data_IF_512911666938
#
_entry.id   IF_512911666938
#
_cell.length_a   1.000
_cell.length_b   1.000
_cell.length_c   1.000
_cell.angle_alpha   90.00
_cell.angle_beta   90.00
_cell.angle_gamma   90.00
#
_symmetry.space_group_name_H-M   'P 1'
#
loop_
_entity.id
_entity.type
_entity.pdbx_description
1 polymer ?
#
# COMPACT_ATOMS: atom_id res chain seq x y z
N UNK A 1 6.88 -1.43 -47.41
CA UNK A 1 7.57 -1.46 -48.51
C UNK A 1 6.73 -2.03 -49.08
N UNK A 2 6.46 -2.10 -50.55
CA UNK A 2 5.33 -2.27 -51.98
C UNK A 2 6.22 -3.03 -52.53
N UNK A 3 4.74 -4.05 -52.96
CA UNK A 3 5.06 -5.31 -54.02
C UNK A 3 4.38 -5.63 -54.59
N UNK A 4 4.05 -4.99 -55.89
CA UNK A 4 3.26 -5.07 -56.81
C UNK A 4 4.00 -6.43 -57.28
N UNK A 5 2.92 -7.47 -58.17
CA UNK A 5 2.79 -8.65 -59.02
C UNK A 5 1.33 -8.15 -59.64
N UNK A 6 1.57 -7.82 -61.02
CA UNK A 6 0.89 -8.09 -62.12
C UNK A 6 0.50 -9.56 -63.13
N UNK A 7 -0.33 -9.50 -63.22
CA UNK A 7 -0.33 -10.86 -64.35
C UNK A 7 -1.28 -10.01 -65.21
N UNK A 8 -0.56 -10.20 -66.52
CA UNK A 8 -1.02 -10.06 -67.94
C UNK A 8 -1.62 -10.97 -68.67
N UNK A 9 -2.66 -10.57 -68.70
CA UNK A 9 -3.51 -12.05 -70.24
C UNK A 9 -2.79 -12.03 -71.21
N UNK A 10 -2.77 -13.20 -72.02
CA UNK A 10 -2.26 -13.05 -73.40
C UNK A 10 -3.91 -13.87 -73.85
N UNK A 11 -3.81 -13.31 -75.07
CA UNK A 11 -5.29 -13.64 -75.93
C UNK A 11 -4.37 -14.22 -77.27
N UNK A 12 -4.86 -15.11 -77.27
CA UNK A 12 -4.00 -15.58 -79.32
C UNK A 12 -5.77 -15.85 -79.61
N UNK A 13 -5.90 -15.42 -80.27
CA UNK A 13 -6.79 -15.95 -81.73
C UNK A 13 -7.17 -16.82 -82.44
N UNK A 14 -7.85 -17.59 -82.27
CA UNK A 14 -7.84 -18.38 -83.54
C UNK A 14 -9.11 -18.64 -84.25
N UNK A 15 -8.98 -17.94 -85.51
CA UNK A 15 -9.86 -18.57 -86.40
C UNK A 15 -9.82 -19.81 -87.52
N UNK A 16 -11.04 -20.63 -87.81
CA UNK A 16 -11.12 -21.59 -88.32
C UNK A 16 -12.50 -21.89 -88.74
N UNK A 17 -12.46 -21.68 -89.52
CA UNK A 17 -14.08 -22.09 -90.58
C UNK A 17 -15.36 -23.11 -90.19
N UNK A 18 -16.18 -22.47 -90.88
CA UNK A 18 -17.26 -23.39 -90.58
C UNK A 18 -17.49 -24.64 -91.63
N UNK A 19 -18.06 -25.38 -91.08
CA UNK A 19 -18.82 -26.51 -92.07
C UNK A 19 -19.78 -26.47 -91.85
N UNK A 20 -20.77 -26.49 -92.26
CA UNK A 20 -22.20 -26.64 -92.18
C UNK A 20 -22.93 -27.93 -92.67
N UNK A 21 -23.09 -28.54 -91.64
CA UNK A 21 -23.98 -30.11 -91.59
C UNK A 21 -24.80 -29.55 -90.92
N UNK A 22 -26.52 -29.24 -91.15
CA UNK A 22 -27.29 -29.51 -90.36
C UNK A 22 -27.82 -31.12 -89.82
N UNK A 23 -27.52 -31.64 -89.02
CA UNK A 23 -27.93 -32.91 -87.96
C UNK A 23 -28.62 -31.85 -87.26
N UNK A 24 -29.67 -32.60 -86.76
CA UNK A 24 -30.44 -32.31 -85.96
C UNK A 24 -30.31 -33.48 -84.83
N UNK A 25 -29.36 -33.00 -84.09
CA UNK A 25 -28.82 -33.46 -82.70
C UNK A 25 -30.14 -33.70 -81.73
N UNK A 26 -30.82 -34.01 -81.73
CA UNK A 26 -31.85 -35.06 -80.23
C UNK A 26 -30.88 -34.59 -79.25
N UNK A 27 -30.79 -32.99 -79.01
CA UNK A 27 -30.00 -33.00 -77.55
C UNK A 27 -30.74 -33.79 -76.43
N UNK A 28 -30.15 -34.88 -75.74
CA UNK A 28 -30.80 -35.58 -75.09
C UNK A 28 -30.63 -34.43 -73.55
N UNK A 29 -32.07 -33.92 -73.00
CA UNK A 29 -32.55 -33.16 -72.27
C UNK A 29 -32.16 -33.84 -70.49
N UNK A 30 -31.88 -35.14 -70.46
CA UNK A 30 -31.78 -36.09 -69.54
C UNK A 30 -30.14 -35.70 -69.21
N UNK A 31 -28.91 -35.22 -69.53
CA UNK A 31 -27.32 -34.90 -69.26
C UNK A 31 -27.48 -33.77 -68.62
N UNK A 32 -28.63 -32.92 -68.93
CA UNK A 32 -28.74 -31.35 -68.37
C UNK A 32 -29.12 -31.10 -66.92
N UNK A 33 -30.29 -32.15 -66.73
CA UNK A 33 -30.49 -32.01 -65.63
C UNK A 33 -29.74 -32.91 -64.27
N UNK A 34 -29.15 -33.47 -64.99
CA UNK A 34 -28.23 -34.41 -63.89
C UNK A 34 -26.67 -33.20 -63.82
N UNK A 35 -26.19 -32.63 -64.36
CA UNK A 35 -25.21 -31.55 -64.53
C UNK A 35 -25.68 -30.49 -63.54
N UNK A 36 -27.26 -30.12 -63.54
CA UNK A 36 -27.62 -28.69 -62.91
C UNK A 36 -28.38 -29.45 -61.10
N UNK A 37 -28.35 -30.61 -61.27
CA UNK A 37 -28.74 -31.57 -59.65
C UNK A 37 -27.18 -31.08 -58.87
N UNK A 38 -26.01 -31.91 -59.94
CA UNK A 38 -24.99 -31.91 -59.30
C UNK A 38 -24.23 -30.54 -58.90
N UNK A 39 -24.35 -29.38 -59.74
CA UNK A 39 -24.02 -28.20 -59.32
C UNK A 39 -24.84 -27.71 -57.95
N UNK A 40 -25.97 -27.84 -58.12
CA UNK A 40 -27.03 -27.72 -56.95
C UNK A 40 -26.65 -28.25 -55.36
N UNK A 41 -26.29 -29.46 -55.85
CA UNK A 41 -25.98 -30.22 -54.79
C UNK A 41 -24.74 -29.31 -54.36
N UNK A 42 -23.43 -29.15 -55.32
CA UNK A 42 -22.34 -28.77 -54.83
C UNK A 42 -22.24 -27.35 -53.81
N UNK A 43 -23.13 -26.68 -54.07
CA UNK A 43 -23.53 -25.06 -53.44
C UNK A 43 -23.96 -25.60 -52.84
N UNK A 44 -24.93 -26.64 -52.29
CA UNK A 44 -25.73 -26.41 -50.99
C UNK A 44 -24.99 -27.60 -50.16
N UNK A 45 -23.86 -28.12 -50.30
CA UNK A 45 -23.04 -28.91 -49.65
C UNK A 45 -21.70 -27.92 -49.44
N UNK A 46 -21.69 -27.01 -50.30
CA UNK A 46 -20.23 -26.16 -49.51
C UNK A 46 -21.20 -25.13 -48.58
N UNK A 47 -22.23 -24.57 -48.38
CA UNK A 47 -23.07 -23.59 -47.88
C UNK A 47 -23.29 -24.01 -46.84
N UNK A 48 -23.70 -25.53 -46.76
CA UNK A 48 -23.70 -26.14 -45.53
C UNK A 48 -21.74 -26.49 -44.41
N UNK A 49 -21.11 -26.67 -45.20
CA UNK A 49 -20.10 -27.13 -44.90
C UNK A 49 -19.60 -25.15 -44.13
N UNK A 50 -19.45 -24.36 -45.37
CA UNK A 50 -19.25 -23.03 -44.57
C UNK A 50 -19.82 -22.35 -43.41
N UNK A 51 -21.19 -23.31 -43.24
CA UNK A 51 -22.23 -22.74 -41.84
C UNK A 51 -21.72 -23.47 -40.33
N UNK A 52 -21.39 -24.55 -41.07
CA UNK A 52 -20.50 -25.45 -39.79
C UNK A 52 -19.23 -25.21 -39.81
N UNK A 53 -18.60 -24.55 -40.13
CA UNK A 53 -16.68 -24.32 -40.12
C UNK A 53 -17.50 -22.67 -39.37
N UNK A 54 -18.28 -22.17 -39.55
CA UNK A 54 -18.98 -20.77 -38.87
C UNK A 54 -19.17 -21.26 -37.57
N UNK A 55 -19.76 -21.89 -37.37
CA UNK A 55 -20.71 -22.21 -36.04
C UNK A 55 -19.62 -23.11 -35.25
N UNK A 56 -18.30 -23.92 -35.92
CA UNK A 56 -17.27 -24.48 -35.04
C UNK A 56 -16.44 -23.29 -34.50
N UNK A 57 -15.94 -22.55 -35.25
CA UNK A 57 -15.40 -20.99 -35.21
C UNK A 57 -15.52 -20.53 -33.88
N UNK A 58 -17.52 -19.83 -33.60
CA UNK A 58 -17.88 -19.32 -32.68
C UNK A 58 -17.67 -20.00 -31.70
N UNK A 59 -18.23 -21.44 -31.66
CA UNK A 59 -17.96 -22.60 -29.91
C UNK A 59 -16.59 -22.42 -29.76
N UNK A 60 -15.62 -22.47 -30.72
CA UNK A 60 -14.61 -22.30 -30.32
C UNK A 60 -13.56 -20.86 -29.75
N UNK A 61 -14.61 -19.92 -29.57
CA UNK A 61 -13.98 -18.79 -29.29
C UNK A 61 -14.47 -18.31 -28.20
N UNK A 62 -16.27 -19.05 -28.08
CA UNK A 62 -17.00 -18.94 -26.69
C UNK A 62 -16.26 -20.19 -25.87
N UNK A 63 -15.77 -21.09 -25.94
CA UNK A 63 -15.39 -22.06 -25.39
C UNK A 63 -13.80 -21.66 -24.62
N UNK A 64 -12.97 -20.82 -25.26
CA UNK A 64 -11.34 -20.43 -25.17
C UNK A 64 -11.97 -19.13 -23.84
N UNK A 65 -12.87 -18.35 -24.20
CA UNK A 65 -13.67 -17.19 -23.36
C UNK A 65 -13.62 -17.72 -22.08
N UNK A 66 -14.61 -18.61 -22.04
CA UNK A 66 -15.24 -19.28 -20.91
C UNK A 66 -13.89 -19.71 -19.92
N UNK A 67 -13.33 -20.68 -20.76
CA UNK A 67 -11.79 -21.54 -20.17
C UNK A 67 -11.10 -20.64 -19.73
N UNK A 68 -10.67 -19.33 -20.19
CA UNK A 68 -9.71 -18.04 -19.86
C UNK A 68 -10.59 -17.58 -18.37
N UNK A 69 -11.56 -17.26 -18.60
CA UNK A 69 -12.13 -16.48 -17.46
C UNK A 69 -12.32 -17.58 -16.14
N UNK A 70 -12.40 -18.92 -16.36
CA UNK A 70 -12.09 -20.44 -15.22
C UNK A 70 -10.77 -19.84 -14.45
N UNK A 71 -10.38 -19.86 -15.60
CA UNK A 71 -8.67 -20.13 -15.49
C UNK A 71 -8.17 -19.12 -14.61
N UNK A 72 -8.63 -17.80 -15.00
CA UNK A 72 -8.00 -16.59 -14.04
C UNK A 72 -9.07 -16.44 -12.52
N UNK A 73 -10.21 -16.83 -13.16
CA UNK A 73 -11.03 -16.86 -11.53
C UNK A 73 -10.07 -17.70 -10.50
N UNK A 74 -10.05 -18.69 -10.91
CA UNK A 74 -9.44 -19.97 -9.98
C UNK A 74 -7.76 -19.01 -9.85
N UNK A 75 -6.96 -18.51 -10.33
CA UNK A 75 -5.73 -17.82 -10.08
C UNK A 75 -5.95 -16.92 -9.39
N UNK A 76 -7.27 -16.18 -9.44
CA UNK A 76 -7.60 -15.09 -8.41
C UNK A 76 -7.71 -15.40 -6.86
N UNK A 77 -9.03 -16.59 -7.15
CA UNK A 77 -8.87 -17.56 -5.84
C UNK A 77 -7.50 -18.21 -4.67
N UNK A 78 -6.18 -17.83 -5.75
CA UNK A 78 -4.87 -18.06 -4.66
C UNK A 78 -4.04 -16.81 -4.50
N UNK A 79 -5.81 -15.86 -3.57
CA UNK A 79 -5.24 -14.46 -3.06
C UNK A 79 -4.07 -15.22 -1.71
N UNK A 80 -3.73 -13.97 -0.95
CA UNK A 80 -3.14 -14.08 -0.04
C UNK A 80 -4.83 -14.09 1.65
N UNK A 81 -4.53 -14.94 1.70
CA UNK A 81 -5.87 -15.20 3.16
C UNK A 81 -5.68 -13.65 4.03
N UNK A 82 -4.07 -14.10 4.66
CA UNK A 82 -3.71 -13.61 5.74
C UNK A 82 -3.84 -12.33 5.28
N UNK A 83 -3.65 -11.44 4.09
CA UNK A 83 -3.25 -10.12 4.05
C UNK A 83 -5.26 -9.47 3.42
N UNK A 84 -5.98 -10.37 2.84
CA UNK A 84 -7.24 -9.67 2.90
C UNK A 84 -8.13 -10.12 4.51
N UNK A 85 -7.68 -11.15 5.28
CA UNK A 85 -8.55 -11.32 6.39
C UNK A 85 -8.03 -10.47 7.32
N UNK A 86 -7.32 -9.98 7.60
CA UNK A 86 -6.26 -8.99 8.43
C UNK A 86 -6.27 -7.34 8.04
N UNK A 87 -6.23 -7.32 6.75
CA UNK A 87 -5.83 -6.03 6.45
C UNK A 87 -7.18 -5.83 4.79
N UNK A 88 -7.57 -6.27 4.85
CA UNK A 88 -8.75 -6.08 3.53
C UNK A 88 -8.01 -5.74 2.29
N UNK A 89 -6.87 -6.17 2.02
CA UNK A 89 -6.49 -5.93 0.84
C UNK A 89 -5.96 -7.32 -0.03
N UNK A 90 -6.92 -7.55 -0.93
CA UNK A 90 -6.37 -8.29 -2.16
C UNK A 90 -5.65 -8.04 -3.13
N UNK A 91 -4.39 -9.50 -2.66
CA UNK A 91 -3.33 -9.40 -3.72
C UNK A 91 -3.03 -11.27 -3.48
N UNK A 92 -2.66 -11.61 -4.65
CA UNK A 92 -2.24 -12.66 -5.05
C UNK A 92 -0.89 -13.12 -4.51
N UNK A 93 -0.77 -13.91 -3.79
CA UNK A 93 0.75 -15.23 -3.45
C UNK A 93 1.57 -15.43 -4.36
N UNK A 94 2.67 -14.92 -4.92
CA UNK A 94 3.29 -15.04 -5.78
C UNK A 94 4.20 -16.26 -5.05
N UNK A 95 4.49 -16.54 -4.28
CA UNK A 95 5.41 -16.99 -3.43
C UNK A 95 4.96 -18.81 -3.24
N UNK A 96 3.16 -18.78 -3.24
CA UNK A 96 2.50 -19.98 -3.26
C UNK A 96 2.88 -20.75 -1.69
N UNK A 97 3.38 -20.02 -0.82
CA UNK A 97 3.64 -20.55 0.73
C UNK A 97 5.12 -21.10 0.75
N UNK A 98 6.21 -21.25 -0.71
CA UNK A 98 7.25 -21.51 -1.10
C UNK A 98 8.33 -20.71 -0.04
N UNK A 99 8.05 -19.74 0.18
CA UNK A 99 9.23 -18.21 0.31
C UNK A 99 10.00 -18.18 -0.68
N UNK A 100 9.36 -18.14 -2.07
CA UNK A 100 10.15 -18.10 -3.19
C UNK A 100 9.33 -17.08 -4.24
N UNK A 101 8.74 -15.83 -4.14
CA UNK A 101 8.24 -15.37 -5.21
C UNK A 101 8.56 -15.27 -6.39
N UNK A 102 7.59 -15.93 -7.87
CA UNK A 102 8.11 -16.32 -9.07
C UNK A 102 7.06 -15.43 -9.70
N UNK A 103 6.04 -14.95 -10.59
CA UNK A 103 5.70 -14.36 -11.96
C UNK A 103 5.65 -15.98 -12.60
N UNK A 104 6.81 -16.51 -12.66
CA UNK A 104 6.49 -18.04 -13.89
C UNK A 104 5.45 -18.81 -13.17
N UNK A 105 5.39 -18.88 -11.36
CA UNK A 105 4.20 -20.16 -10.65
C UNK A 105 3.02 -20.24 -11.37
N UNK A 106 2.61 -18.27 -11.05
CA UNK A 106 1.50 -17.50 -11.69
C UNK A 106 1.38 -17.97 -12.62
N UNK A 107 2.08 -17.62 -14.18
CA UNK A 107 1.75 -17.97 -15.06
C UNK A 107 1.89 -19.96 -15.21
N UNK A 108 2.22 -20.55 -14.72
CA UNK A 108 2.54 -22.01 -14.55
C UNK A 108 1.09 -22.52 -13.75
N UNK A 109 0.33 -21.67 -12.77
CA UNK A 109 -0.78 -22.12 -12.25
C UNK A 109 -1.83 -22.13 -13.26
N UNK A 110 -1.68 -20.32 -13.85
CA UNK A 110 -2.93 -20.25 -15.09
C UNK A 110 -2.72 -21.04 -16.29
N UNK A 111 -1.92 -21.53 -16.36
CA UNK A 111 -1.07 -22.21 -17.85
C UNK A 111 -2.22 -23.76 -17.22
N UNK A 112 -1.76 -24.26 -16.39
CA UNK A 112 -2.68 -25.52 -15.54
C UNK A 112 -4.32 -25.13 -15.75
N UNK A 113 -4.35 -24.44 -14.61
CA UNK A 113 -6.52 -24.14 -14.65
C UNK A 113 -6.42 -24.40 -16.38
N UNK A 114 -6.31 -23.16 -17.16
CA UNK A 114 -6.50 -23.38 -18.50
C UNK A 114 -6.56 -24.56 -18.89
N UNK A 115 -5.26 -25.31 -19.22
CA UNK A 115 -5.15 -26.99 -19.94
C UNK A 115 -6.30 -27.81 -19.17
N UNK A 116 -6.41 -27.80 -17.44
CA UNK A 116 -7.50 -28.66 -17.30
C UNK A 116 -8.82 -28.43 -18.11
N UNK A 117 -9.05 -27.36 -18.16
CA UNK A 117 -10.60 -26.96 -18.64
C UNK A 117 -10.42 -26.81 -19.69
N UNK A 118 -9.25 -27.25 -20.63
CA UNK A 118 -9.57 -27.56 -21.93
C UNK A 118 -9.61 -28.79 -22.68
N UNK A 119 -8.98 -30.16 -21.78
CA UNK A 119 -8.54 -30.77 -21.53
C UNK A 119 -9.26 -31.93 -20.82
N UNK A 120 -10.97 -31.77 -20.51
CA UNK A 120 -11.30 -32.44 -18.93
C UNK A 120 -11.26 -34.07 -18.68
N UNK A 121 -10.43 -34.41 -20.17
CA UNK A 121 -10.43 -36.06 -20.18
C UNK A 121 -9.22 -36.68 -19.48
N UNK A 122 -8.47 -35.49 -19.42
CA UNK A 122 -6.89 -35.89 -19.05
C UNK A 122 -7.07 -36.31 -17.46
N UNK A 123 -7.95 -34.89 -17.10
CA UNK A 123 -8.51 -35.03 -15.63
C UNK A 123 -9.57 -36.05 -14.99
N UNK A 124 -10.66 -36.09 -15.70
CA UNK A 124 -11.70 -36.80 -15.29
C UNK A 124 -12.52 -37.91 -16.16
N UNK A 125 -11.11 -39.00 -16.68
CA UNK A 125 -11.33 -39.98 -17.75
C UNK A 125 -12.78 -40.83 -17.35
N UNK A 126 -13.04 -41.02 -15.55
CA UNK A 126 -14.97 -41.79 -15.68
C UNK A 126 -15.75 -40.62 -16.21
N UNK A 127 -15.13 -39.46 -16.02
CA UNK A 127 -16.62 -38.67 -16.24
C UNK A 127 -17.48 -38.57 -17.55
N UNK A 128 -16.90 -39.50 -18.70
CA UNK A 128 -17.56 -39.32 -20.18
C UNK A 128 -17.08 -38.16 -21.13
N UNK A 129 -16.47 -37.03 -20.09
CA UNK A 129 -16.41 -35.92 -20.56
C UNK A 129 -15.25 -36.38 -21.84
N UNK A 130 -15.38 -35.17 -23.37
CA UNK A 130 -14.75 -36.03 -24.46
C UNK A 130 -14.39 -34.15 -25.27
N UNK A 131 -13.01 -34.45 -25.60
CA UNK A 131 -12.51 -33.21 -26.13
C UNK A 131 -12.77 -33.64 -27.68
N UNK A 132 -13.85 -32.90 -27.94
CA UNK A 132 -14.52 -32.46 -29.28
C UNK A 132 -14.01 -31.52 -30.37
N UNK A 133 -13.33 -30.77 -29.41
CA UNK A 133 -12.17 -29.20 -29.95
C UNK A 133 -10.76 -29.58 -30.66
N UNK A 134 -10.20 -30.35 -29.49
CA UNK A 134 -8.58 -30.45 -29.64
C UNK A 134 -8.36 -29.15 -29.56
N UNK A 135 -8.48 -28.60 -28.53
CA UNK A 135 -7.41 -27.14 -28.26
C UNK A 135 -6.37 -27.71 -27.21
N UNK A 136 -5.66 -27.24 -27.27
CA UNK A 136 -4.25 -26.83 -25.77
C UNK A 136 -3.72 -25.58 -25.80
N UNK A 137 -3.62 -25.20 -24.68
CA UNK A 137 -2.43 -23.82 -24.46
C UNK A 137 -0.98 -24.30 -24.73
N UNK A 138 -0.53 -23.17 -25.37
CA UNK A 138 1.01 -23.16 -25.90
C UNK A 138 1.60 -22.59 -24.77
N UNK A 139 1.28 -21.82 -24.52
CA UNK A 139 1.99 -20.84 -23.71
C UNK A 139 1.19 -19.31 -22.96
N UNK A 140 1.47 -19.45 -21.85
CA UNK A 140 1.07 -18.21 -20.56
C UNK A 140 1.70 -17.24 -20.05
N UNK A 141 1.88 -15.82 -20.67
CA UNK A 141 2.97 -15.05 -19.90
C UNK A 141 1.87 -13.78 -19.42
N UNK A 142 2.79 -13.58 -18.58
CA UNK A 142 2.15 -12.23 -17.79
C UNK A 142 3.02 -10.93 -18.02
N UNK A 143 2.05 -10.15 -19.47
CA UNK A 143 2.68 -8.93 -19.48
C UNK A 143 2.85 -8.02 -18.55
N UNK A 144 2.33 -7.51 -17.74
CA UNK A 144 2.15 -7.12 -16.59
C UNK A 144 1.74 -7.31 -15.25
N UNK A 145 2.19 -6.91 -14.36
CA UNK A 145 2.03 -7.15 -12.48
C UNK A 145 2.40 -5.83 -11.38
N UNK A 146 1.50 -5.60 -11.06
CA UNK A 146 1.64 -3.93 -9.59
C UNK A 146 2.21 -5.02 -8.59
N UNK A 147 3.96 -5.13 -8.39
CA UNK A 147 3.66 -5.64 -6.68
C UNK A 147 3.54 -4.31 -5.93
N UNK A 148 3.07 -4.70 -4.61
CA UNK A 148 2.60 -4.09 -3.34
C UNK A 148 3.94 -3.26 -3.10
N UNK A 149 4.69 -3.88 -3.26
CA UNK A 149 6.10 -2.83 -2.83
C UNK A 149 6.57 -1.98 -4.36
N UNK A 150 6.05 -1.94 -4.62
CA UNK A 150 6.64 -1.03 -6.33
C UNK A 150 6.89 0.20 -5.47
N UNK A 151 7.25 1.05 -6.45
CA UNK A 151 7.98 2.60 -6.48
C UNK A 151 7.45 3.17 -4.79
N UNK A 152 8.19 2.22 -4.18
CA UNK A 152 8.43 2.58 -2.42
C UNK A 152 6.84 2.07 -1.69
N UNK A 153 6.21 1.75 -2.11
CA UNK A 153 4.72 0.68 -1.65
C UNK A 153 3.20 1.45 -2.67
N UNK A 154 4.07 2.36 -3.28
CA UNK A 154 2.57 3.34 -3.95
C UNK A 154 1.46 2.05 -4.64
N UNK A 155 1.91 1.01 -5.03
CA UNK A 155 0.62 0.03 -5.13
C UNK A 155 -0.21 -0.23 -4.08
N UNK A 156 0.77 -0.53 -3.15
CA UNK A 156 -0.39 -0.96 -1.78
C UNK A 156 -0.89 0.37 -1.47
N UNK A 157 -0.49 1.67 -1.69
CA UNK A 157 -0.71 3.04 -1.15
C UNK A 157 -2.58 3.21 -2.10
N UNK A 158 -2.31 2.87 -3.23
CA UNK A 158 -3.22 3.08 -3.81
C UNK A 158 -4.03 2.21 -3.78
N UNK A 159 -4.10 0.67 -3.53
CA UNK A 159 -5.22 -0.22 -3.20
C UNK A 159 -5.96 0.24 -1.75
N UNK A 160 -4.99 0.55 -0.67
CA UNK A 160 -5.52 1.17 0.62
C UNK A 160 -6.48 2.57 0.02
N UNK A 161 -6.09 3.18 -0.75
CA UNK A 161 -6.45 4.68 -0.52
C UNK A 161 -8.37 4.50 -1.29
N UNK A 162 -8.16 3.23 -2.05
CA UNK A 162 -9.06 2.88 -3.22
C UNK A 162 -10.10 2.55 -2.21
N UNK A 163 -10.12 1.14 -1.57
CA UNK A 163 -10.76 0.50 -0.28
C UNK A 163 -11.17 1.81 0.62
N UNK A 164 -10.49 2.76 1.31
CA UNK A 164 -10.86 3.64 2.16
C UNK A 164 -12.60 4.52 1.20
N UNK A 165 -11.75 4.54 0.22
CA UNK A 165 -12.83 5.70 -0.51
C UNK A 165 -14.47 4.86 -0.99
N UNK A 166 -14.12 3.52 -1.13
CA UNK A 166 -15.23 2.75 -1.17
C UNK A 166 -16.03 2.68 -0.03
N UNK A 167 -15.46 2.48 1.45
CA UNK A 167 -15.73 2.35 3.25
C UNK A 167 -16.51 3.70 3.72
N UNK A 168 -15.49 4.72 3.74
CA UNK A 168 -15.79 5.90 5.10
C UNK A 168 -16.16 6.83 3.64
N UNK A 169 -16.25 7.52 2.61
CA UNK A 169 -16.21 8.31 1.72
C UNK A 169 -15.27 9.59 2.47
N UNK A 170 -15.14 10.54 1.67
CA UNK A 170 -14.66 11.64 1.57
C UNK A 170 -14.33 12.23 3.06
N UNK A 171 -15.47 12.46 4.09
CA UNK A 171 -15.86 12.94 5.46
C UNK A 171 -14.69 12.91 6.22
N UNK A 172 -14.41 11.88 6.62
CA UNK A 172 -13.62 11.18 7.57
C UNK A 172 -12.21 11.74 7.36
N UNK A 173 -11.75 11.83 5.85
CA UNK A 173 -10.45 12.20 5.60
C UNK A 173 -10.07 13.75 5.61
N UNK A 174 -11.19 14.75 5.36
CA UNK A 174 -11.37 16.43 5.93
C UNK A 174 -11.46 16.22 6.99
N UNK A 175 -12.19 15.47 7.52
CA UNK A 175 -11.86 15.69 9.28
C UNK A 175 -10.20 15.52 10.01
N UNK A 176 -9.52 14.30 9.24
CA UNK A 176 -8.11 14.31 9.79
C UNK A 176 -7.63 15.14 9.64
N UNK A 177 -7.81 16.10 8.22
CA UNK A 177 -6.50 16.51 7.31
C UNK A 177 -6.90 18.13 7.95
N UNK A 178 -7.92 18.42 8.71
CA UNK A 178 -8.18 19.15 9.56
C UNK A 178 -7.70 19.58 11.07
N UNK A 179 -7.30 18.50 11.78
CA UNK A 179 -6.65 18.39 12.46
C UNK A 179 -5.26 18.15 12.91
N UNK A 180 -4.93 17.84 11.95
CA UNK A 180 -3.34 17.44 10.89
C UNK A 180 -2.97 18.79 11.21
N UNK A 181 -3.53 19.83 10.70
CA UNK A 181 -3.37 21.31 9.74
C UNK A 181 -2.88 22.45 11.34
N UNK A 182 -4.09 21.81 11.96
CA UNK A 182 -3.62 22.76 13.73
C UNK A 182 -2.52 22.16 14.12
N UNK A 183 -2.23 21.01 13.85
CA UNK A 183 -0.38 20.26 14.77
C UNK A 183 0.11 20.57 14.22
N UNK A 184 0.34 21.33 13.08
CA UNK A 184 1.81 21.04 11.93
C UNK A 184 2.49 22.84 12.26
N UNK A 185 1.91 23.86 13.08
CA UNK A 185 2.38 25.05 13.32
C UNK A 185 3.14 25.25 15.10
N UNK A 186 2.53 23.98 15.62
CA UNK A 186 3.04 23.18 16.64
C UNK A 186 4.37 22.79 16.39
N UNK A 187 4.72 21.66 15.43
CA UNK A 187 5.56 20.69 15.39
C UNK A 187 7.65 21.26 15.00
N UNK A 188 7.06 22.78 14.16
CA UNK A 188 8.06 23.60 13.94
C UNK A 188 9.08 23.91 15.64
N UNK A 189 8.14 23.90 16.59
CA UNK A 189 8.92 24.38 17.94
C UNK A 189 9.94 23.85 18.54
N UNK A 190 11.34 23.76 18.81
CA UNK A 190 12.33 23.07 19.45
C UNK A 190 12.49 23.61 20.96
N UNK A 191 10.83 22.69 21.93
CA UNK A 191 10.61 22.83 23.19
C UNK A 191 11.45 22.61 24.30
N UNK A 192 12.62 21.53 23.35
CA UNK A 192 13.73 21.10 24.17
C UNK A 192 15.08 21.74 24.47
N UNK A 193 15.14 22.44 23.04
CA UNK A 193 16.13 23.17 22.86
C UNK A 193 15.70 25.08 23.74
N UNK A 194 14.39 25.36 23.63
CA UNK A 194 14.04 26.69 23.94
C UNK A 194 14.07 26.12 25.82
N UNK A 195 14.00 25.07 26.42
CA UNK A 195 13.84 24.95 27.65
C UNK A 195 15.58 24.48 28.16
N UNK A 196 16.13 23.86 27.79
CA UNK A 196 17.40 24.47 27.51
C UNK A 196 18.57 25.17 27.76
N UNK A 197 18.08 26.08 26.94
CA UNK A 197 18.35 27.24 26.77
C UNK A 197 17.81 28.10 27.63
N UNK A 198 16.63 28.66 27.99
CA UNK A 198 16.00 28.99 29.39
C UNK A 198 17.37 28.10 30.70
N UNK A 199 17.55 27.27 30.44
CA UNK A 199 17.54 26.30 32.26
C UNK A 199 18.98 27.00 32.09
N UNK A 200 20.26 26.82 30.92
CA UNK A 200 21.38 27.61 31.14
C UNK A 200 21.61 28.49 31.11
N UNK A 201 20.71 29.76 30.78
CA UNK A 201 20.69 30.91 30.95
C UNK A 201 20.52 31.48 32.43
N UNK A 202 19.32 30.59 33.19
CA UNK A 202 19.27 30.51 34.17
C UNK A 202 20.04 30.47 35.49
N UNK A 203 21.09 29.41 34.93
CA UNK A 203 22.29 28.74 35.66
C UNK A 203 23.59 29.85 35.85
N UNK A 204 23.83 29.76 34.31
CA UNK A 204 24.67 30.96 34.27
C UNK A 204 24.65 32.50 35.23
N UNK A 205 23.88 32.82 34.88
CA UNK A 205 23.17 34.06 35.70
C UNK A 205 23.35 34.06 37.21
N UNK A 206 22.61 32.70 37.93
CA UNK A 206 22.53 32.31 39.19
C UNK A 206 24.32 32.41 39.79
N UNK A 207 25.34 31.54 38.56
CA UNK A 207 26.48 31.88 39.21
C UNK A 207 27.49 32.74 38.80
N UNK A 208 26.58 33.50 38.05
CA UNK A 208 27.62 35.31 37.82
C UNK A 208 27.29 35.68 39.12
N UNK A 209 26.09 35.41 39.45
CA UNK A 209 25.70 36.52 40.53
C UNK A 209 25.99 36.72 42.22
N UNK A 210 26.10 35.12 41.91
CA UNK A 210 26.23 34.54 43.38
C UNK A 210 28.03 34.48 43.56
N UNK A 211 29.18 34.78 42.60
CA UNK A 211 29.92 35.16 42.47
C UNK A 211 30.23 36.81 42.48
N UNK A 212 29.63 37.42 42.24
CA UNK A 212 29.89 38.62 42.77
C UNK A 212 29.10 39.17 44.19
N UNK A 213 28.61 38.58 44.63
CA UNK A 213 28.16 38.46 45.89
C UNK A 213 29.05 37.94 46.55
N UNK A 214 29.39 36.75 46.58
CA UNK A 214 30.37 35.79 47.84
C UNK A 214 31.35 35.42 46.18
N UNK A 215 32.72 35.88 47.01
CA UNK A 215 33.85 35.64 46.00
C UNK A 215 34.33 34.08 46.47
N UNK A 216 34.17 33.52 47.49
CA UNK A 216 34.87 32.20 48.17
C UNK A 216 33.45 31.46 47.80
N UNK A 217 32.51 31.45 47.27
CA UNK A 217 31.31 30.94 47.29
C UNK A 217 31.84 29.43 46.28
N UNK A 218 31.90 28.19 46.77
CA UNK A 218 32.17 26.77 46.38
C UNK A 218 31.50 26.63 44.74
N UNK A 219 30.41 27.04 44.24
CA UNK A 219 29.81 27.12 43.12
C UNK A 219 28.78 26.62 43.18
N UNK A 220 28.65 25.02 44.03
CA UNK A 220 27.44 24.62 44.11
C UNK A 220 25.75 25.57 43.76
N UNK A 221 25.27 25.24 42.52
CA UNK A 221 24.00 26.10 42.21
C UNK A 221 22.40 25.43 42.79
N UNK A 222 22.01 25.20 43.58
CA UNK A 222 20.70 24.68 44.29
C UNK A 222 19.98 23.88 42.97
N UNK A 223 19.47 22.51 43.41
CA UNK A 223 18.44 21.76 42.21
C UNK A 223 17.42 23.15 42.13
N UNK A 224 16.94 22.61 40.83
CA UNK A 224 16.14 23.91 39.90
C UNK A 224 14.92 22.86 40.27
N UNK A 225 13.65 23.30 40.32
CA UNK A 225 12.41 21.94 39.73
C UNK A 225 12.41 21.56 38.89
N UNK A 226 13.14 22.21 37.93
CA UNK A 226 13.34 21.60 36.39
C UNK A 226 14.65 20.34 36.39
N UNK A 227 15.74 20.67 37.35
CA UNK A 227 16.32 18.77 37.84
C UNK A 227 15.36 18.05 38.36
N UNK A 228 14.51 17.84 39.42
CA UNK A 228 13.49 16.73 39.68
C UNK A 228 12.90 16.07 38.59
N UNK A 229 11.94 17.71 37.60
CA UNK A 229 11.16 17.04 36.14
C UNK A 229 12.35 16.06 35.49
N UNK A 230 13.14 16.94 35.29
CA UNK A 230 14.56 15.81 33.99
C UNK A 230 15.04 14.06 34.81
N UNK A 231 14.39 13.89 36.44
CA UNK A 231 14.94 12.90 36.72
C UNK A 231 13.97 11.90 36.25
N UNK A 232 12.73 12.89 36.89
CA UNK A 232 11.47 11.61 36.03
C UNK A 232 11.71 11.60 34.77
N UNK A 233 11.71 12.22 33.98
CA UNK A 233 12.07 11.91 32.34
C UNK A 233 13.15 10.98 31.88
N UNK A 234 14.33 10.72 32.72
CA UNK A 234 15.47 9.86 32.91
C UNK A 234 14.90 8.89 33.12
N UNK A 235 13.85 8.34 34.33
CA UNK A 235 13.75 6.94 34.93
C UNK A 235 12.96 6.30 33.50
N UNK A 236 12.16 7.15 32.55
CA UNK A 236 11.73 6.42 31.27
C UNK A 236 10.13 6.06 31.34
N UNK A 237 9.54 7.27 30.34
CA UNK A 237 8.26 7.36 29.76
C UNK A 237 7.19 6.21 29.71
N UNK A 238 8.26 4.65 29.28
CA UNK A 238 7.69 3.04 29.37
C UNK A 238 7.24 2.35 30.33
N UNK A 239 8.32 3.34 31.75
CA UNK A 239 7.82 2.43 33.22
C UNK A 239 6.68 3.26 33.60
N UNK A 240 6.34 4.84 33.34
CA UNK A 240 5.02 5.53 33.35
C UNK A 240 3.65 5.57 32.68
N UNK A 241 4.27 5.24 31.47
CA UNK A 241 3.28 4.96 30.48
C UNK A 241 2.31 3.32 30.74
N UNK A 242 3.16 2.16 31.03
CA UNK A 242 2.83 0.95 30.70
C UNK A 242 2.78 0.96 32.17
N UNK A 243 2.77 1.11 33.16
CA UNK A 243 2.34 0.52 34.41
C UNK A 243 1.84 -0.55 34.65
N UNK A 244 2.19 -1.77 35.05
CA UNK A 244 1.79 -3.24 35.24
C UNK A 244 1.18 -3.79 34.08
N UNK A 245 1.12 -3.61 33.02
CA UNK A 245 1.45 -3.51 31.54
C UNK A 245 2.26 -4.67 31.10
N UNK A 246 2.20 -5.87 30.38
CA UNK A 246 2.91 -6.71 29.78
C UNK A 246 3.31 -6.14 28.28
N UNK A 247 4.76 -5.47 27.91
CA UNK A 247 4.89 -4.99 27.03
C UNK A 247 5.03 -6.21 26.10
N UNK A 248 4.77 -5.92 24.33
CA UNK A 248 5.68 -6.92 24.00
C UNK A 248 6.64 -6.53 23.35
N UNK A 249 7.41 -8.16 23.00
CA UNK A 249 8.64 -8.31 22.84
C UNK A 249 9.46 -8.37 21.13
N UNK A 250 8.24 -8.47 20.75
CA UNK A 250 8.55 -8.75 19.49
C UNK A 250 9.10 -8.17 18.32
N UNK A 251 9.86 -9.06 17.37
CA UNK A 251 11.21 -7.97 17.03
C UNK A 251 11.02 -8.75 15.20
N UNK A 252 11.44 -8.07 14.69
CA UNK A 252 10.98 -8.36 13.03
C UNK A 252 12.88 -8.88 12.78
N UNK A 253 12.64 -10.13 12.37
CA UNK A 253 13.60 -10.25 11.53
C UNK A 253 14.10 -9.87 10.18
N UNK A 254 15.53 -9.39 9.80
CA UNK A 254 15.93 -9.09 8.50
C UNK A 254 15.17 -9.80 7.89
N UNK A 255 15.07 -11.17 7.80
CA UNK A 255 14.67 -11.98 6.63
C UNK A 255 12.92 -11.62 6.04
N UNK A 256 12.47 -11.11 7.32
CA UNK A 256 11.27 -10.80 6.93
C UNK A 256 10.73 -9.49 6.21
N UNK A 257 11.33 -8.67 5.86
CA UNK A 257 11.64 -7.51 5.30
C UNK A 257 11.35 -7.76 3.79
N UNK A 258 10.54 -7.13 2.82
CA UNK A 258 10.12 -7.78 1.48
C UNK A 258 11.67 -6.94 1.20
N UNK A 259 12.20 -6.14 1.18
CA UNK A 259 13.47 -5.33 0.63
C UNK A 259 14.36 -6.62 0.46
N UNK A 260 14.62 -7.88 1.23
CA UNK A 260 15.45 -8.88 1.49
C UNK A 260 15.34 -9.79 0.88
N UNK A 261 13.82 -9.97 0.72
CA UNK A 261 13.03 -10.93 -0.55
C UNK A 261 13.37 -10.43 -1.35
N UNK A 262 14.09 -11.37 -2.67
CA UNK A 262 14.48 -11.46 -4.09
C UNK A 262 13.34 -11.26 -4.88
N UNK A 263 12.34 -10.53 -4.97
CA UNK A 263 11.53 -9.52 -5.51
C UNK A 263 11.46 -9.31 -6.65
N UNK A 264 11.51 -9.65 -7.81
CA UNK A 264 11.76 -8.77 -9.12
C UNK A 264 10.60 -7.62 -9.05
N UNK A 265 11.36 -6.43 -9.22
CA UNK A 265 10.06 -5.41 -9.39
C UNK A 265 9.07 -5.84 -10.42
N UNK A 266 7.87 -5.07 -9.80
CA UNK A 266 6.51 -5.37 -11.18
C UNK A 266 6.99 -4.34 -12.02
N UNK A 267 5.93 -4.09 -12.65
CA UNK A 267 5.46 -2.60 -13.70
C UNK A 267 4.73 -1.36 -12.84
N UNK A 268 4.71 -1.28 -11.45
CA UNK A 268 3.61 -0.51 -10.97
C UNK A 268 2.58 -0.24 -11.14
N UNK A 269 1.98 0.77 -11.03
CA UNK A 269 0.64 0.56 -11.47
C UNK A 269 0.54 0.93 -12.66
N UNK A 270 -0.64 0.06 -12.94
CA UNK A 270 -1.50 0.04 -14.25
C UNK A 270 -1.29 0.85 -15.24
N UNK A 271 -1.51 1.13 -16.61
CA UNK A 271 -1.43 3.10 -17.18
C UNK A 271 -2.53 3.63 -16.88
N UNK A 272 -2.38 4.65 -16.75
CA UNK A 272 -3.38 5.83 -16.44
C UNK A 272 -3.90 5.86 -14.91
N UNK A 273 -3.58 5.04 -14.46
CA UNK A 273 -3.96 5.18 -12.79
C UNK A 273 -2.51 5.57 -12.02
N UNK A 274 -2.66 6.92 -11.71
CA UNK A 274 -1.66 7.49 -10.52
C UNK A 274 -2.03 7.43 -9.41
N UNK A 275 -1.20 6.99 -8.56
CA UNK A 275 -1.08 7.58 -7.46
C UNK A 275 -1.46 8.88 -6.69
N UNK A 276 -2.38 9.78 -6.41
CA UNK A 276 -2.81 10.53 -6.39
C UNK A 276 -2.34 11.12 -5.23
N UNK A 277 -1.04 11.85 -4.85
CA UNK A 277 -0.59 11.88 -3.53
C UNK A 277 -1.45 13.52 -2.92
N UNK A 278 -2.54 13.22 -3.30
CA UNK A 278 -4.09 14.30 -2.29
C UNK A 278 -3.88 14.57 -0.91
N UNK A 279 -3.92 15.24 -0.30
CA UNK A 279 -3.55 15.76 0.90
C UNK A 279 -5.20 14.53 2.00
N UNK A 280 -6.21 14.57 0.75
CA UNK A 280 -6.97 13.13 1.17
C UNK A 280 -7.38 12.07 1.13
N UNK A 281 -5.90 11.45 0.49
CA UNK A 281 -5.58 10.34 -0.04
C UNK A 281 -4.61 10.38 0.86
N UNK A 282 -3.93 11.03 1.23
CA UNK A 282 -3.00 11.22 2.70
C UNK A 282 -3.92 10.53 4.09
N UNK A 283 -5.37 11.65 4.25
CA UNK A 283 -6.06 11.38 5.24
C UNK A 283 -6.61 9.84 5.40
N UNK A 284 -6.99 9.42 4.24
CA UNK A 284 -7.67 7.83 3.98
C UNK A 284 -6.65 7.18 4.18
N UNK A 285 -5.18 6.97 4.36
CA UNK A 285 -3.44 6.23 4.62
C UNK A 285 -3.92 6.44 5.75
N UNK A 286 -3.91 7.50 6.50
CA UNK A 286 -3.90 7.86 8.00
C UNK A 286 -4.89 6.96 8.77
N UNK A 287 -6.22 6.97 8.28
CA UNK A 287 -7.18 6.57 9.06
C UNK A 287 -7.69 5.33 8.30
N UNK A 288 -7.24 4.19 7.19
CA UNK A 288 -6.75 2.82 7.23
C UNK A 288 -5.42 2.46 8.03
N UNK A 289 -4.37 3.20 7.96
CA UNK A 289 -3.54 2.32 9.15
C UNK A 289 -4.31 2.17 10.70
N UNK A 290 -4.84 3.43 11.40
CA UNK A 290 -5.17 3.34 12.60
C UNK A 290 -6.58 2.34 12.77
N UNK A 291 -7.18 2.29 11.76
CA UNK A 291 -8.25 1.08 11.58
C UNK A 291 -7.59 -0.26 11.61
N UNK A 292 -6.83 -0.69 10.75
CA UNK A 292 -6.37 -1.88 10.11
C UNK A 292 -4.95 -2.15 11.34
N UNK A 293 -4.55 -1.56 11.44
CA UNK A 293 -2.85 -1.69 12.09
C UNK A 293 -2.90 -2.15 13.62
N UNK A 294 -2.17 -2.70 14.05
CA UNK A 294 -2.84 -2.82 15.49
C UNK A 294 -1.76 -1.48 16.14
N UNK A 295 -1.40 -1.08 17.41
CA UNK A 295 -1.27 -0.48 18.21
C UNK A 295 -1.30 -0.56 19.62
N UNK A 296 -0.37 -0.37 20.45
CA UNK A 296 -0.43 -0.01 21.86
C UNK A 296 -2.07 0.09 22.71
N UNK A 297 -2.48 -0.49 23.17
CA UNK A 297 -3.17 -1.24 23.45
C UNK A 297 -4.26 -1.46 22.69
N UNK A 298 -4.57 -1.68 21.99
CA UNK A 298 -5.22 -2.29 20.41
C UNK A 298 -3.94 -3.44 19.78
N UNK A 299 -3.76 -4.51 20.44
CA UNK A 299 -2.76 -5.44 19.70
C UNK A 299 -3.70 -6.26 18.76
N UNK A 300 -2.95 -6.91 17.66
CA UNK A 300 -3.43 -7.68 16.70
C UNK A 300 -3.23 -9.04 17.10
N UNK A 301 -4.25 -9.80 17.29
CA UNK A 301 -3.48 -11.37 16.72
C UNK A 301 -2.92 -11.77 15.69
N UNK A 302 -1.91 -12.46 15.66
CA UNK A 302 -1.38 -13.11 14.53
C UNK A 302 -0.31 -12.29 13.55
N UNK A 303 -0.02 -11.36 13.90
CA UNK A 303 0.99 -9.89 13.59
C UNK A 303 1.99 -10.35 13.72
N UNK A 304 3.34 -10.12 12.68
CA UNK A 304 4.84 -10.15 13.25
C UNK A 304 4.88 -8.90 14.37
N UNK A 305 4.33 -7.92 14.53
CA UNK A 305 4.36 -6.84 15.22
C UNK A 305 3.16 -6.53 15.94
N UNK A 306 3.80 -6.85 17.30
CA UNK A 306 1.68 -5.81 18.55
C UNK A 306 1.66 -4.67 17.56
N UNK A 307 2.95 -4.28 17.77
CA UNK A 307 2.74 -2.15 17.73
C UNK A 307 3.11 -1.68 16.22
N UNK A 308 2.12 -2.15 15.34
CA UNK A 308 2.27 -1.79 13.53
C UNK A 308 2.43 -0.33 13.32
N UNK A 309 1.19 0.34 14.19
CA UNK A 309 0.96 2.10 14.25
C UNK A 309 2.59 2.50 14.22
N UNK A 310 3.13 2.07 15.65
CA UNK A 310 4.47 2.54 16.05
C UNK A 310 5.72 2.24 15.38
N UNK A 311 5.75 0.91 14.77
CA UNK A 311 6.63 0.38 13.49
C UNK A 311 6.48 1.24 12.38
N UNK A 312 5.27 1.44 12.03
CA UNK A 312 5.12 2.13 10.41
C UNK A 312 5.69 4.20 10.92
N UNK A 313 5.84 4.23 11.95
CA UNK A 313 6.12 5.99 12.52
C UNK A 313 7.70 5.74 13.01
N UNK A 314 8.42 4.69 13.31
CA UNK A 314 9.48 4.30 13.65
C UNK A 314 10.74 3.88 13.42
N UNK A 315 9.89 2.86 12.26
CA UNK A 315 10.90 1.61 11.57
C UNK A 315 12.27 1.34 12.21
N UNK A 316 11.88 1.05 13.84
CA UNK A 316 12.72 -0.03 14.71
C UNK A 316 12.23 -1.21 14.74
N UNK A 317 13.68 -2.19 14.48
CA UNK A 317 13.10 -3.82 14.23
C UNK A 317 12.22 -4.31 15.97
N UNK A 318 12.54 -3.99 17.03
CA UNK A 318 11.42 -4.39 18.43
C UNK A 318 10.35 -2.98 18.65
N UNK A 319 9.58 -3.94 18.91
CA UNK A 319 7.43 -3.14 19.50
C UNK A 319 8.41 -2.53 20.23
N UNK A 320 9.07 -2.88 21.40
CA UNK A 320 9.77 -2.07 22.22
C UNK A 320 10.08 -0.55 22.18
N UNK A 321 10.74 -0.42 21.60
CA UNK A 321 11.48 0.53 20.67
C UNK A 321 11.24 1.61 19.82
N UNK A 322 9.46 1.30 19.31
CA UNK A 322 8.88 1.61 18.66
C UNK A 322 7.92 2.35 19.54
N UNK A 323 7.49 1.80 20.33
CA UNK A 323 6.67 2.38 21.50
C UNK A 323 7.33 3.22 22.26
N UNK A 324 8.98 3.15 22.56
CA UNK A 324 9.24 4.32 23.27
C UNK A 324 9.47 5.71 22.59
N UNK A 325 10.10 5.37 21.44
CA UNK A 325 10.34 6.63 20.44
C UNK A 325 8.89 7.03 20.17
N UNK A 326 7.90 6.70 20.28
CA UNK A 326 6.39 7.24 19.56
C UNK A 326 6.03 7.85 21.40
N UNK A 327 6.30 7.09 22.12
CA UNK A 327 5.55 7.71 23.54
C UNK A 327 6.32 9.56 23.53
N UNK A 328 8.00 9.12 23.25
CA UNK A 328 8.77 10.37 23.34
C UNK A 328 8.22 11.15 21.88
N UNK A 329 7.81 10.97 20.75
CA UNK A 329 7.28 12.06 20.05
C UNK A 329 5.88 12.69 21.05
N UNK A 330 4.86 11.71 21.43
CA UNK A 330 3.29 12.21 22.10
C UNK A 330 4.14 13.31 22.81
N UNK A 331 4.83 12.77 23.81
CA UNK A 331 5.16 13.78 24.85
C UNK A 331 5.53 14.86 24.25
N UNK A 332 6.75 14.99 23.65
CA UNK A 332 7.02 16.42 22.98
C UNK A 332 5.96 17.46 22.53
N UNK A 333 5.36 16.49 21.80
CA UNK A 333 4.10 17.56 21.00
C UNK A 333 3.12 18.05 22.29
N UNK A 334 2.40 16.93 23.27
CA UNK A 334 2.07 17.22 24.67
C UNK A 334 2.75 18.88 24.70
N UNK A 335 3.75 18.90 25.04
CA UNK A 335 4.45 19.59 26.09
C UNK A 335 4.46 20.66 24.89
N UNK A 336 4.44 21.00 23.71
CA UNK A 336 4.60 21.75 22.80
C UNK A 336 3.09 22.57 23.26
N UNK A 337 1.80 21.51 23.22
CA UNK A 337 0.01 22.26 23.23
C UNK A 337 0.62 22.94 24.84
N UNK A 338 1.00 22.23 25.46
CA UNK A 338 0.79 22.86 26.81
C UNK A 338 1.83 23.94 27.39
N UNK A 339 3.08 23.83 26.84
CA UNK A 339 3.47 24.92 26.84
C UNK A 339 3.05 26.58 26.14
N UNK A 340 2.81 26.14 24.78
CA UNK A 340 2.19 27.56 24.04
C UNK A 340 0.55 27.91 25.21
N UNK A 341 -0.27 26.64 25.84
CA UNK A 341 -1.32 27.23 26.57
C UNK A 341 -1.02 27.74 27.83
N UNK A 342 0.54 27.53 28.39
CA UNK A 342 0.72 27.90 30.04
C UNK A 342 0.89 29.82 29.82
N UNK A 343 2.41 29.63 28.38
CA UNK A 343 2.61 30.79 28.15
C UNK A 343 1.78 32.12 27.69
N UNK A 344 0.82 31.43 27.25
CA UNK A 344 -0.34 32.32 27.18
C UNK A 344 -1.71 32.32 28.41
N UNK A 345 -1.85 31.96 29.28
CA UNK A 345 -2.55 32.01 30.01
C UNK A 345 -2.12 32.84 31.37
N UNK A 346 -3.54 33.24 32.48
CA UNK A 346 -2.95 33.78 33.57
C UNK A 346 -2.18 32.61 34.33
N UNK A 347 -2.55 31.54 34.14
CA UNK A 347 -0.85 30.87 35.04
C UNK A 347 0.39 31.15 34.93
N UNK A 348 0.81 32.01 33.92
CA UNK A 348 2.07 32.93 33.84
C UNK A 348 2.48 33.70 35.31
N UNK A 349 1.40 34.21 35.38
CA UNK A 349 1.76 34.93 36.58
C UNK A 349 1.63 34.50 38.25
N UNK A 350 0.81 33.43 38.12
CA UNK A 350 0.92 32.19 38.96
C UNK A 350 2.98 31.52 39.27
N UNK A 351 3.67 31.40 37.96
CA UNK A 351 4.77 30.94 37.42
C UNK A 351 5.84 32.06 37.82
N UNK A 352 5.55 33.48 37.62
CA UNK A 352 6.14 34.14 38.06
C UNK A 352 6.13 34.84 39.64
N UNK A 353 5.03 34.66 40.08
CA UNK A 353 4.93 34.53 41.69
C UNK A 353 5.98 33.75 42.65
N UNK A 354 5.91 32.33 41.83
CA UNK A 354 6.75 31.06 42.54
C UNK A 354 8.26 31.50 42.15
N UNK A 355 8.59 31.35 41.00
CA UNK A 355 9.49 32.47 40.57
C UNK A 355 10.16 33.55 41.51
N UNK A 356 9.31 34.49 41.38
CA UNK A 356 9.48 35.76 42.31
C UNK A 356 10.05 35.17 43.95
N UNK A 357 9.17 34.23 44.60
CA UNK A 357 9.58 33.25 45.71
C UNK A 357 11.21 32.65 45.96
N UNK A 358 11.54 31.83 44.44
CA UNK A 358 12.75 31.57 44.29
C UNK A 358 13.83 32.75 44.38
N UNK A 359 13.50 33.33 43.70
CA UNK A 359 14.57 34.50 43.01
C UNK A 359 15.55 34.98 44.70
N UNK A 360 14.02 35.22 45.53
CA UNK A 360 13.95 35.61 46.71
C UNK A 360 14.66 35.30 47.67
N UNK A 361 14.69 33.78 47.63
CA UNK A 361 15.01 33.10 48.81
C UNK A 361 17.03 32.34 48.48
N UNK A 362 17.26 32.82 46.90
CA UNK A 362 18.41 32.64 46.60
C UNK A 362 18.98 34.24 46.85
N UNK A 363 18.79 35.54 46.95
CA UNK A 363 18.75 36.35 47.23
C UNK A 363 19.11 37.21 46.03
N UNK A 364 18.45 36.70 44.57
CA UNK A 364 18.63 37.66 43.22
C UNK A 364 17.63 37.56 42.79
N UNK A 365 16.85 38.83 43.12
CA UNK A 365 15.40 39.11 42.82
C UNK A 365 15.83 39.57 41.01
N UNK A 366 16.54 39.66 40.45
CA UNK A 366 16.58 40.03 38.95
C UNK A 366 16.33 38.67 38.30
N UNK A 367 16.45 37.37 38.50
CA UNK A 367 16.53 35.86 37.88
C UNK A 367 15.06 35.79 37.67
N UNK A 368 14.03 36.76 38.57
CA UNK A 368 13.03 36.32 38.17
C UNK A 368 11.65 35.82 37.01
N UNK A 369 12.63 36.57 36.15
CA UNK A 369 11.63 36.49 34.78
C UNK A 369 12.28 34.87 33.91
N UNK A 370 13.50 34.85 34.35
CA UNK A 370 14.16 33.24 34.21
C UNK A 370 14.04 32.37 33.96
N UNK A 371 13.83 32.26 36.25
CA UNK A 371 12.66 31.17 36.60
C UNK A 371 11.52 31.29 36.58
N UNK A 372 10.96 31.96 36.34
CA UNK A 372 9.33 31.96 35.83
C UNK A 372 9.34 30.78 34.17
N UNK A 373 10.31 31.49 33.55
CA UNK A 373 10.40 30.50 32.09
C UNK A 373 10.78 29.21 32.37
N UNK A 374 11.77 29.07 32.96
CA UNK A 374 11.86 27.36 34.01
C UNK A 374 10.43 26.79 33.93
N UNK A 375 9.98 27.53 35.33
CA UNK A 375 8.81 26.85 36.00
C UNK A 375 8.24 26.67 35.00
N UNK A 376 7.66 27.64 33.90
CA UNK A 376 6.46 27.17 33.01
C UNK A 376 6.87 25.95 32.32
N UNK A 377 8.39 25.49 31.41
CA UNK A 377 8.55 24.45 31.28
C UNK A 377 8.21 23.16 31.88
N UNK A 378 8.81 22.93 32.89
CA UNK A 378 8.42 22.20 34.02
C UNK A 378 7.47 21.73 33.89
N UNK A 379 5.98 22.98 34.19
CA UNK A 379 4.81 22.91 34.37
C UNK A 379 3.72 21.88 33.48
N UNK A 380 4.22 22.73 32.13
CA UNK A 380 3.98 21.43 31.18
C UNK A 380 4.61 20.23 30.53
N UNK A 381 5.90 20.63 30.72
CA UNK A 381 5.85 18.81 31.23
C UNK A 381 4.95 17.84 32.05
N UNK A 382 5.25 18.33 33.72
CA UNK A 382 4.17 17.56 34.45
C UNK A 382 2.87 17.23 34.29
N UNK A 383 2.39 17.83 33.13
CA UNK A 383 0.83 18.33 32.75
C UNK A 383 0.84 17.19 31.68
N UNK A 384 1.67 17.26 30.67
CA UNK A 384 1.68 16.06 29.50
C UNK A 384 2.13 15.11 29.68
N UNK A 385 2.38 14.27 30.82
CA UNK A 385 2.97 13.27 31.95
C UNK A 385 1.75 12.62 32.44
N UNK A 386 0.72 13.60 33.03
CA UNK A 386 -0.74 13.43 33.65
C UNK A 386 -1.47 12.36 32.30
N UNK A 387 -1.59 12.98 31.13
CA UNK A 387 -2.71 13.26 30.22
C UNK A 387 -2.08 11.92 29.86
#
# INVERSE_FOLDING_TARGET
MRQKAGWCAGVHRAVSCVDNSWGERKQSTSGYMTVYLALVMGILLSLILAVLTAVRISTIRMYIECCADMALDSALAEYHREMLDQYDLFFIDTAYQTGDPSYHRTEEHIFRYMERNLRPQEEFPTAGAKDLLGLSTEDVELLQAGVATDDGGTVLQYHIVQYMKDISGLSLAETLLEQGNQLEDLQGRDLEAEWDAAEESLKEEIFRRKKLQDKDWDGEIPETPSDAVRATRSEGILGAAAQGMQLSSACLSGADRPSVRHLNSGTGLSDGKEAENSLVDQGLLYAYILRKCGSFGKEKENSALAYEVEYILQQQTQDRENLKKTLQEILLLREAVNAAFLFGSSLKAEAETAAGVIAILLGLPEIKDLAATVILFAWAYAESVKD
#
